data_IF_067939931353
#
_entry.id   IF_067939931353
#
_cell.length_a   1.000
_cell.length_b   1.000
_cell.length_c   1.000
_cell.angle_alpha   90.00
_cell.angle_beta   90.00
_cell.angle_gamma   90.00
#
_symmetry.space_group_name_H-M   'P 1'
#
loop_
_entity.id
_entity.type
_entity.pdbx_description
1 polymer ?
#
# COMPACT_ATOMS: atom_id res chain seq x y z
N UNK A 1 66.25 2.54 -34.46
CA UNK A 1 66.43 3.36 -33.39
C UNK A 1 65.23 4.47 -33.08
N UNK A 2 64.73 4.07 -32.17
CA UNK A 2 63.98 4.86 -31.01
C UNK A 2 63.69 6.55 -31.40
N UNK A 3 62.63 6.91 -31.33
CA UNK A 3 61.52 6.54 -29.78
C UNK A 3 60.21 6.96 -30.25
N UNK A 4 59.37 6.74 -29.96
CA UNK A 4 58.37 6.25 -29.11
C UNK A 4 57.78 7.87 -28.49
N UNK A 5 56.86 8.73 -29.10
CA UNK A 5 55.77 9.46 -27.74
C UNK A 5 54.29 9.30 -28.44
N UNK A 6 54.02 8.67 -27.09
CA UNK A 6 52.31 8.31 -27.06
C UNK A 6 52.05 9.65 -26.81
N UNK A 7 50.41 9.55 -27.21
CA UNK A 7 49.25 10.30 -26.38
C UNK A 7 47.89 10.13 -27.05
N UNK A 8 47.55 9.07 -26.72
CA UNK A 8 46.03 8.20 -26.50
C UNK A 8 45.30 9.29 -25.86
N UNK A 9 44.09 10.22 -26.38
CA UNK A 9 43.01 10.33 -25.63
C UNK A 9 41.91 10.11 -26.30
N UNK A 10 40.94 9.29 -26.57
CA UNK A 10 39.50 8.56 -26.99
C UNK A 10 38.91 8.73 -25.72
N UNK A 11 38.17 10.07 -26.08
CA UNK A 11 37.20 10.46 -24.66
C UNK A 11 35.69 9.84 -25.65
N UNK A 12 35.58 8.99 -25.79
CA UNK A 12 34.26 8.24 -25.80
C UNK A 12 33.57 8.59 -24.51
N UNK A 13 32.71 9.57 -24.21
CA UNK A 13 31.55 9.93 -23.49
C UNK A 13 30.45 9.27 -23.89
N UNK A 14 30.31 8.01 -23.48
CA UNK A 14 29.20 7.15 -23.23
C UNK A 14 28.19 7.70 -22.21
N UNK A 15 27.50 8.51 -22.89
CA UNK A 15 26.08 8.83 -21.32
C UNK A 15 25.58 7.25 -21.86
N UNK A 16 26.02 6.87 -20.39
CA UNK A 16 24.96 5.83 -19.65
C UNK A 16 23.83 6.59 -19.32
N UNK A 17 22.99 7.03 -20.11
CA UNK A 17 21.56 6.79 -19.09
C UNK A 17 21.44 5.69 -18.63
N UNK A 18 21.90 5.14 -17.22
CA UNK A 18 21.04 4.51 -16.21
C UNK A 18 19.99 5.08 -15.92
N UNK A 19 18.51 4.60 -17.02
CA UNK A 19 17.90 4.24 -16.55
C UNK A 19 17.35 3.64 -16.12
N UNK A 20 17.85 3.45 -14.31
CA UNK A 20 17.17 2.47 -13.40
C UNK A 20 15.70 2.31 -13.31
N UNK A 21 15.74 1.22 -14.49
CA UNK A 21 14.76 0.46 -14.17
C UNK A 21 14.09 0.23 -13.06
N UNK A 22 13.21 1.35 -12.39
CA UNK A 22 12.93 0.63 -11.02
C UNK A 22 12.26 -0.52 -11.05
N UNK A 23 13.23 -1.60 -10.88
CA UNK A 23 12.35 -2.93 -11.13
C UNK A 23 10.67 -2.87 -10.54
N UNK A 24 10.12 -2.99 -11.00
CA UNK A 24 8.41 -3.22 -10.61
C UNK A 24 8.93 -4.29 -9.58
N UNK A 25 8.59 -4.35 -8.39
CA UNK A 25 8.58 -5.06 -6.87
C UNK A 25 6.63 -5.23 -7.40
N UNK A 26 6.99 -6.06 -7.94
CA UNK A 26 5.29 -7.00 -8.13
C UNK A 26 4.98 -7.68 -6.47
N UNK A 27 4.77 -6.86 -5.79
CA UNK A 27 4.66 -7.48 -4.55
C UNK A 27 3.26 -8.32 -4.77
N UNK A 28 3.14 -9.21 -4.52
CA UNK A 28 2.16 -10.52 -4.64
C UNK A 28 1.67 -10.25 -3.34
N UNK A 29 0.57 -9.79 -3.35
CA UNK A 29 -0.68 -10.10 -2.97
C UNK A 29 -1.35 -10.79 -2.68
N UNK A 30 -2.08 -11.97 -2.39
CA UNK A 30 -2.01 -12.12 -0.94
C UNK A 30 -0.23 -12.74 -0.52
N UNK A 31 0.06 -12.80 0.61
CA UNK A 31 1.67 -13.40 0.51
C UNK A 31 1.48 -15.21 0.80
N UNK A 32 2.84 -15.91 0.31
CA UNK A 32 2.57 -17.10 0.62
C UNK A 32 2.91 -17.77 2.02
N UNK A 33 2.15 -18.74 2.41
CA UNK A 33 2.22 -19.82 3.84
C UNK A 33 3.45 -18.73 4.70
N UNK A 34 4.26 -19.14 4.13
CA UNK A 34 5.43 -18.95 5.37
C UNK A 34 5.94 -17.54 5.35
N UNK A 35 4.86 -16.35 4.66
CA UNK A 35 5.53 -15.30 4.47
C UNK A 35 5.07 -14.30 5.11
N UNK A 36 5.55 -13.03 5.52
CA UNK A 36 4.91 -12.24 5.63
C UNK A 36 5.29 -10.65 5.40
N UNK A 37 4.81 -10.08 4.79
CA UNK A 37 4.68 -8.63 4.45
C UNK A 37 4.68 -7.57 5.34
N UNK A 38 5.25 -6.27 5.42
CA UNK A 38 5.20 -5.20 6.52
C UNK A 38 5.30 -4.01 5.80
N UNK A 39 4.32 -3.40 5.62
CA UNK A 39 3.58 -1.87 5.62
C UNK A 39 4.02 -1.10 6.48
N UNK A 40 3.92 0.41 6.22
CA UNK A 40 4.49 1.56 7.10
C UNK A 40 3.42 2.58 6.21
N UNK A 41 2.68 2.85 7.11
CA UNK A 41 2.07 4.37 7.06
C UNK A 41 2.89 5.50 5.90
N UNK A 42 2.55 5.97 5.17
CA UNK A 42 3.13 6.83 4.26
C UNK A 42 2.57 8.49 4.62
N UNK A 43 1.19 8.34 4.27
CA UNK A 43 0.40 9.10 4.08
C UNK A 43 -1.30 9.21 3.69
N UNK A 44 -1.97 9.86 4.95
CA UNK A 44 -3.39 10.37 4.93
C UNK A 44 -3.99 10.17 4.30
N UNK A 45 -4.97 9.32 2.95
CA UNK A 45 -5.76 9.60 1.65
C UNK A 45 -7.10 9.95 1.87
N UNK A 46 -7.87 9.19 2.85
CA UNK A 46 -8.86 9.66 3.67
C UNK A 46 -9.40 9.90 5.03
N UNK A 47 -9.92 10.83 5.76
CA UNK A 47 -10.96 10.43 6.86
C UNK A 47 -11.94 11.05 7.02
N UNK A 48 -13.14 10.60 7.31
CA UNK A 48 -13.97 11.30 7.34
C UNK A 48 -14.24 12.16 8.91
N UNK A 49 -15.05 13.20 8.82
CA UNK A 49 -15.23 13.97 9.88
C UNK A 49 -15.86 13.47 11.25
N UNK A 50 -16.70 12.23 10.99
CA UNK A 50 -17.12 11.76 12.00
C UNK A 50 -16.17 10.48 12.77
N UNK A 51 -15.03 9.80 12.18
CA UNK A 51 -14.10 9.41 12.50
C UNK A 51 -13.96 9.90 14.20
N UNK A 52 -13.48 8.63 14.98
CA UNK A 52 -12.63 9.45 16.52
C UNK A 52 -11.15 8.11 15.98
N UNK A 53 -10.90 8.88 17.09
CA UNK A 53 -9.27 8.54 17.94
C UNK A 53 -9.38 7.11 17.90
N UNK A 54 -10.37 6.26 18.63
CA UNK A 54 -10.73 5.38 18.71
C UNK A 54 -10.16 3.71 17.37
N UNK A 55 -10.23 4.49 15.87
CA UNK A 55 -9.44 3.76 14.84
C UNK A 55 -8.25 2.99 14.91
N UNK A 56 -7.84 2.54 15.43
CA UNK A 56 -6.57 1.67 14.88
C UNK A 56 -6.30 1.37 13.59
N UNK A 57 -4.97 1.91 13.25
CA UNK A 57 -4.42 1.56 11.66
C UNK A 57 -4.61 3.10 11.27
N UNK A 58 -4.27 3.83 11.97
CA UNK A 58 -4.25 5.73 11.50
C UNK A 58 -2.76 5.85 10.79
N UNK A 59 -3.10 7.36 11.32
CA UNK A 59 -1.17 7.85 11.02
C UNK A 59 -0.12 7.61 11.83
N UNK A 60 1.02 6.90 11.13
CA UNK A 60 1.97 6.51 12.07
C UNK A 60 1.92 5.25 12.38
N UNK A 61 0.90 4.18 11.85
CA UNK A 61 0.62 3.04 12.36
C UNK A 61 1.51 1.58 11.03
N UNK A 62 1.82 0.78 11.23
CA UNK A 62 2.45 -0.22 10.81
C UNK A 62 1.46 -1.64 10.70
N UNK A 63 1.44 -2.14 9.55
CA UNK A 63 0.18 -3.33 9.65
C UNK A 63 1.17 -4.80 8.89
N UNK A 64 1.06 -6.09 9.05
CA UNK A 64 1.72 -7.07 9.00
C UNK A 64 0.82 -8.19 8.71
N UNK A 65 1.17 -8.38 6.88
CA UNK A 65 0.24 -9.42 6.66
C UNK A 65 0.69 -10.96 6.02
N UNK A 66 0.19 -11.31 6.80
CA UNK A 66 -0.10 -13.02 6.41
C UNK A 66 -0.83 -13.63 5.38
N UNK A 67 -0.71 -14.92 4.88
CA UNK A 67 -1.74 -15.71 4.35
C UNK A 67 -3.83 -15.16 5.19
N UNK A 68 -3.20 -15.55 6.44
CA UNK A 68 -4.38 -15.73 7.03
C UNK A 68 -4.68 -14.60 7.88
N UNK A 69 -3.50 -13.62 8.47
CA UNK A 69 -3.91 -12.79 9.28
C UNK A 69 -3.18 -11.01 9.18
N UNK A 70 -3.60 -10.31 9.72
CA UNK A 70 -3.60 -8.86 9.35
C UNK A 70 -3.06 -8.09 11.07
N UNK A 71 -1.58 -8.22 10.88
CA UNK A 71 -1.56 -7.00 12.11
C UNK A 71 -1.75 -6.03 12.23
N UNK A 72 -2.08 -5.10 13.25
CA UNK A 72 -1.58 -3.96 13.25
C UNK A 72 -1.30 -2.86 14.11
N UNK A 73 -0.44 -2.19 14.02
CA UNK A 73 0.63 -2.18 14.88
C UNK A 73 0.36 -0.37 14.92
N UNK A 74 -0.35 0.72 16.45
CA UNK A 74 -0.32 1.68 16.20
C UNK A 74 -0.69 2.80 17.70
N UNK A 75 0.49 3.67 17.91
CA UNK A 75 1.07 4.11 19.09
C UNK A 75 0.93 3.15 20.10
N UNK A 76 1.63 1.78 20.03
CA UNK A 76 2.02 0.64 20.54
C UNK A 76 0.83 -0.10 21.39
N UNK A 77 0.06 0.46 20.35
CA UNK A 77 -1.00 -0.91 20.65
C UNK A 77 -1.21 -1.91 19.49
N UNK A 78 -1.18 -3.48 19.76
CA UNK A 78 -1.07 -3.95 18.51
C UNK A 78 -2.29 -5.01 18.63
N UNK A 79 -2.79 -5.06 17.31
CA UNK A 79 -4.25 -6.17 17.46
C UNK A 79 -3.77 -7.16 16.35
N UNK A 80 -4.37 -8.05 16.57
CA UNK A 80 -4.22 -9.32 15.40
C UNK A 80 -5.61 -9.20 14.85
N UNK A 81 -5.84 -9.57 13.37
CA UNK A 81 -7.49 -9.33 12.65
C UNK A 81 -6.87 -10.87 12.47
N UNK A 82 -7.92 -11.85 12.21
CA UNK A 82 -8.29 -12.94 10.76
C UNK A 82 -8.76 -12.42 9.58
N UNK A 83 -8.01 -12.56 8.47
CA UNK A 83 -7.97 -11.84 7.32
C UNK A 83 -8.56 -13.13 6.35
N UNK A 84 -9.23 -12.59 5.40
CA UNK A 84 -9.08 -13.25 3.62
C UNK A 84 -9.01 -12.50 3.06
N UNK A 85 -8.34 -13.02 1.28
CA UNK A 85 -8.54 -12.68 0.58
C UNK A 85 -9.17 -12.61 -0.75
N UNK A 86 -10.06 -11.98 -0.22
CA UNK A 86 -11.58 -11.82 -1.18
C UNK A 86 -11.41 -10.37 -1.82
N UNK A 87 -10.81 -10.94 -3.12
CA UNK A 87 -10.66 -9.80 -4.73
C UNK A 87 -12.36 -9.54 -4.92
N UNK A 88 -12.53 -8.76 -5.03
CA UNK A 88 -13.49 -7.81 -5.49
C UNK A 88 -13.53 -6.78 -6.66
N UNK A 89 -14.50 -6.69 -7.80
CA UNK A 89 -14.00 -5.64 -8.75
C UNK A 89 -13.87 -4.39 -8.24
N UNK A 90 -12.63 -3.53 -8.42
CA UNK A 90 -12.67 -2.24 -8.25
C UNK A 90 -13.16 -1.37 -9.42
N UNK A 91 -14.12 -1.02 -9.18
CA UNK A 91 -14.69 0.24 -10.14
C UNK A 91 -14.74 1.62 -9.54
N UNK A 92 -14.88 3.10 -10.22
CA UNK A 92 -15.01 4.11 -9.74
C UNK A 92 -16.02 4.25 -8.89
N UNK A 93 -17.24 3.96 -9.24
CA UNK A 93 -18.36 3.51 -8.92
C UNK A 93 -18.47 2.88 -7.71
N UNK A 94 -17.97 1.68 -7.92
CA UNK A 94 -18.08 0.85 -6.52
C UNK A 94 -17.27 1.02 -5.56
N UNK A 95 -15.99 1.94 -5.89
CA UNK A 95 -15.39 2.29 -5.07
C UNK A 95 -16.28 3.77 -3.98
N UNK A 96 -16.75 4.57 -5.08
CA UNK A 96 -17.57 5.65 -4.37
C UNK A 96 -18.70 5.50 -3.31
N UNK A 97 -19.14 4.05 -3.74
CA UNK A 97 -20.38 3.24 -2.97
C UNK A 97 -19.68 2.92 -1.37
N UNK A 98 -18.60 2.81 -1.38
CA UNK A 98 -18.11 2.60 0.20
C UNK A 98 -17.82 3.63 1.21
N UNK A 99 -18.00 4.99 0.79
CA UNK A 99 -18.45 5.80 1.85
C UNK A 99 -20.02 6.14 1.94
N UNK A 100 -19.85 6.42 3.18
CA UNK A 100 -20.99 7.19 3.82
C UNK A 100 -21.63 8.68 3.19
N UNK A 101 -20.90 9.18 2.79
CA UNK A 101 -21.22 11.13 2.21
C UNK A 101 -19.84 11.16 0.91
N UNK A 102 -20.68 11.65 0.05
CA UNK A 102 -19.56 12.18 -1.04
C UNK A 102 -18.75 13.49 -1.05
N UNK A 103 -18.06 13.69 0.30
CA UNK A 103 -17.53 14.82 0.44
C UNK A 103 -16.06 14.56 0.62
N UNK A 104 -15.20 14.80 -0.39
CA UNK A 104 -13.50 14.46 -0.56
C UNK A 104 -13.84 13.20 -0.75
N UNK A 105 -14.26 12.35 -1.38
CA UNK A 105 -13.80 10.95 -1.30
C UNK A 105 -12.50 11.07 -2.78
N UNK A 106 -11.75 10.03 -2.53
CA UNK A 106 -10.64 9.79 -3.44
C UNK A 106 -10.81 9.07 -4.42
N UNK A 107 -9.95 10.04 -5.59
CA UNK A 107 -10.40 9.96 -7.28
C UNK A 107 -9.36 8.29 -7.59
N UNK A 108 -9.68 7.84 -7.91
CA UNK A 108 -8.92 5.96 -8.36
C UNK A 108 -9.07 6.42 -9.77
N UNK A 109 -9.86 7.15 -10.84
CA UNK A 109 -9.42 7.15 -12.14
C UNK A 109 -8.48 7.53 -12.91
N UNK A 110 -7.37 7.87 -12.23
CA UNK A 110 -6.14 7.99 -12.94
C UNK A 110 -5.09 6.40 -12.90
N UNK A 111 -5.70 5.43 -11.84
CA UNK A 111 -5.07 4.48 -12.03
C UNK A 111 -5.46 3.58 -12.91
N UNK A 112 -4.76 2.89 -13.66
CA UNK A 112 -4.45 1.98 -14.85
C UNK A 112 -5.50 0.42 -14.61
N UNK A 113 -4.20 -0.06 -13.00
CA UNK A 113 -4.71 -1.19 -12.86
C UNK A 113 -5.26 -1.38 -10.95
N UNK A 114 -6.73 -1.65 -10.78
CA UNK A 114 -7.45 -1.71 -9.51
C UNK A 114 -7.90 -2.66 -9.01
N UNK A 115 -7.38 -3.48 -8.10
CA UNK A 115 -7.43 -4.25 -7.17
C UNK A 115 -7.93 -3.90 -5.81
N UNK A 116 -8.95 -4.54 -5.05
CA UNK A 116 -9.29 -4.96 -3.86
C UNK A 116 -9.75 -6.43 -3.20
N UNK A 117 -9.05 -6.03 -2.00
CA UNK A 117 -9.38 -7.12 -1.16
C UNK A 117 -10.26 -7.06 -0.18
N UNK A 118 -11.41 -7.27 0.40
CA UNK A 118 -11.87 -7.51 1.86
C UNK A 118 -11.33 -8.42 2.40
N UNK A 119 -10.31 -7.83 3.43
CA UNK A 119 -9.60 -8.54 4.41
C UNK A 119 -10.51 -9.40 5.58
N UNK A 120 -11.30 -8.10 6.04
CA UNK A 120 -12.45 -9.21 7.46
C UNK A 120 -13.44 -7.65 7.45
N UNK A 121 -14.46 -7.60 7.68
CA UNK A 121 -15.85 -7.04 7.72
C UNK A 121 -15.93 -6.23 9.08
N UNK A 122 -16.41 -5.51 9.34
CA UNK A 122 -15.86 -4.65 10.63
C UNK A 122 -17.81 -4.80 11.52
N UNK A 123 -17.33 -4.87 12.91
CA UNK A 123 -18.66 -5.39 13.89
C UNK A 123 -18.81 -3.83 14.82
N UNK A 124 -18.96 -4.21 15.76
CA UNK A 124 -19.82 -3.52 16.89
C UNK A 124 -18.61 -2.86 17.77
N UNK A 125 -18.09 -4.23 17.76
CA UNK A 125 -16.57 -4.16 18.32
C UNK A 125 -15.02 -4.20 18.26
N UNK A 126 -15.32 -4.02 16.49
CA UNK A 126 -14.00 -3.99 15.89
C UNK A 126 -14.28 -3.73 14.42
N UNK A 127 -12.94 -2.58 14.27
CA UNK A 127 -12.74 -2.08 12.47
C UNK A 127 -13.22 -3.51 11.34
N UNK A 128 -13.44 -3.21 10.33
CA UNK A 128 -12.74 -3.92 9.45
C UNK A 128 -12.16 -3.30 8.45
N UNK A 129 -11.06 -4.37 7.69
CA UNK A 129 -10.55 -3.47 6.45
C UNK A 129 -10.41 -4.36 5.33
N UNK A 130 -10.19 -3.25 4.35
CA UNK A 130 -9.87 -3.19 3.07
C UNK A 130 -8.35 -3.12 2.00
N UNK A 131 -7.47 -3.98 1.55
CA UNK A 131 -6.68 -3.34 0.78
C UNK A 131 -7.00 -3.32 -0.52
N UNK A 132 -6.56 -2.06 -1.26
CA UNK A 132 -6.56 -1.88 -2.37
C UNK A 132 -5.23 -1.52 -2.86
N UNK A 133 -5.07 -1.90 -3.96
CA UNK A 133 -3.54 -2.30 -4.79
C UNK A 133 -4.05 -1.37 -6.13
N UNK A 134 -3.41 0.54 -6.29
CA UNK A 134 -3.82 1.24 -7.26
C UNK A 134 -2.49 1.46 -8.12
N UNK A 135 -2.36 0.48 -9.06
CA UNK A 135 -0.78 0.29 -9.70
C UNK A 135 0.32 -0.03 -8.79
N UNK A 136 1.14 0.59 -8.64
CA UNK A 136 2.11 0.41 -7.67
C UNK A 136 2.21 1.22 -6.43
N UNK A 137 0.82 1.21 -6.22
CA UNK A 137 0.49 2.44 -4.59
C UNK A 137 -0.50 1.15 -3.81
N UNK A 138 0.20 0.63 -2.46
CA UNK A 138 -1.16 0.36 -1.42
C UNK A 138 -1.79 0.98 -0.45
N UNK A 139 -3.11 0.80 -0.65
CA UNK A 139 -4.01 1.65 0.56
C UNK A 139 -4.27 0.93 1.51
N UNK A 140 -4.65 1.18 2.78
CA UNK A 140 -5.51 0.26 3.46
C UNK A 140 -6.59 0.89 3.91
N UNK A 141 -7.57 0.77 3.69
CA UNK A 141 -8.95 1.08 4.10
C UNK A 141 -9.60 0.44 5.60
N UNK A 142 -9.75 1.66 6.45
CA UNK A 142 -10.13 1.11 8.38
C UNK A 142 -11.99 1.21 7.86
N UNK A 143 -12.51 0.05 8.02
CA UNK A 143 -14.11 0.48 8.41
C UNK A 143 -14.41 0.31 9.36
N UNK A 144 -15.86 1.05 9.27
CA UNK A 144 -17.28 0.67 10.33
C UNK A 144 -18.08 1.08 10.00
N UNK A 145 -19.23 -0.09 10.62
CA UNK A 145 -20.07 -0.26 10.05
C UNK A 145 -20.14 -0.26 8.80
N UNK A 146 -19.18 -0.85 7.99
CA UNK A 146 -18.85 -1.44 6.79
C UNK A 146 -18.49 -0.40 6.11
N UNK A 147 -18.90 0.98 5.98
CA UNK A 147 -18.23 2.03 5.41
C UNK A 147 -16.84 2.43 5.35
N UNK A 148 -16.01 3.04 4.46
CA UNK A 148 -14.93 3.76 4.82
C UNK A 148 -14.91 4.99 5.65
N UNK A 149 -14.14 4.69 6.81
CA UNK A 149 -13.89 5.56 7.74
C UNK A 149 -12.75 6.67 7.40
N UNK A 150 -11.88 5.84 7.10
CA UNK A 150 -10.04 5.59 6.87
C UNK A 150 -9.44 5.53 5.58
N UNK A 151 -8.59 5.90 5.11
CA UNK A 151 -7.81 5.59 4.11
C UNK A 151 -6.44 5.59 4.09
N UNK A 152 -5.41 5.26 4.15
CA UNK A 152 -4.43 5.52 4.34
C UNK A 152 -3.41 4.77 3.64
N UNK A 153 -1.98 5.86 2.64
CA UNK A 153 -1.52 4.86 1.68
C UNK A 153 -0.03 4.34 2.81
N UNK A 154 0.17 3.22 2.31
CA UNK A 154 1.54 2.57 2.46
C UNK A 154 2.53 2.38 2.08
N UNK A 155 3.54 1.51 2.16
CA UNK A 155 4.72 1.71 1.46
C UNK A 155 5.63 0.26 2.18
N UNK A 156 6.02 -0.71 1.57
CA UNK A 156 5.93 -2.28 1.88
C UNK A 156 7.69 -1.95 2.36
N UNK A 157 7.57 -2.00 4.00
CA UNK A 157 9.38 -2.02 4.49
C UNK A 157 10.11 -3.11 3.96
N UNK A 158 11.36 -3.17 3.09
CA UNK A 158 12.13 -3.91 2.73
C UNK A 158 12.98 -3.76 3.80
N UNK A 159 12.73 -5.03 4.52
CA UNK A 159 13.98 -5.49 5.53
C UNK A 159 14.92 -5.83 4.16
N UNK A 160 16.19 -4.50 4.22
CA UNK A 160 17.40 -4.98 3.84
C UNK A 160 18.00 -6.23 4.58
N UNK A 161 17.76 -7.51 3.62
CA UNK A 161 18.50 -8.36 3.98
C UNK A 161 20.01 -8.70 3.46
#
# INVERSE_FOLDING_TARGET
MKNKILALILVIGIIFFLTACKQDKNVLLPPEEDETLTFKFTNLIYQNDESTSYSIGGVGSQFTFSKDTLIVEDDGEVKTYEISYDEVPLTIEEFTKQFTKNNQIPDISSYDNTVQYNLCTSTNDSPGYRLYILDDQYWIGTLYKNYIWRIVSVDLVNEEL
#
